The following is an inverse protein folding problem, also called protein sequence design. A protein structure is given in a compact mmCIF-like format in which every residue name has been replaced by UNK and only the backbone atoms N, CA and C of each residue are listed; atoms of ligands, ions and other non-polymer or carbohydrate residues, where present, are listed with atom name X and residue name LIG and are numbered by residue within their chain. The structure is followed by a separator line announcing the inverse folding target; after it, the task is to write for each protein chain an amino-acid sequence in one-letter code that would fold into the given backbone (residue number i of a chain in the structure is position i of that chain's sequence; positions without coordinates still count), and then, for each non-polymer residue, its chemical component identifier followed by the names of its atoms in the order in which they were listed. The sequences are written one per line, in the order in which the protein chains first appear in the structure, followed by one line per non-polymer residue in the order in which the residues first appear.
data_IF_985495883233
#
_entry.id   IF_985495883233
#
_cell.length_a   1.000
_cell.length_b   1.000
_cell.length_c   1.000
_cell.angle_alpha   90.00
_cell.angle_beta   90.00
_cell.angle_gamma   90.00
#
_symmetry.space_group_name_H-M   'P 1'
#
loop_
_entity.id
_entity.type
_entity.pdbx_description
1 polymer ?
#
# COMPACT_ATOMS: atom_id res chain seq x y z
N UNK A 1 -6.67 50.18 -25.73
CA UNK A 1 -7.75 49.79 -24.89
C UNK A 1 -7.23 47.90 -25.21
N UNK A 2 -7.47 48.04 -23.89
CA UNK A 2 -6.42 45.92 -24.12
C UNK A 2 -7.79 45.03 -23.80
N UNK A 3 -7.62 44.19 -24.26
CA UNK A 3 -8.39 42.93 -24.32
C UNK A 3 -7.14 41.95 -24.57
N UNK A 4 -6.70 41.76 -22.97
CA UNK A 4 -6.35 39.96 -22.68
C UNK A 4 -7.23 38.94 -22.98
N UNK A 5 -7.09 37.83 -23.41
CA UNK A 5 -7.12 36.58 -23.56
C UNK A 5 -6.64 35.62 -22.73
N UNK A 6 -7.59 35.54 -21.43
CA UNK A 6 -6.91 35.03 -20.12
C UNK A 6 -7.63 33.83 -20.92
N UNK A 7 -6.20 33.09 -20.74
CA UNK A 7 -6.89 31.33 -21.32
C UNK A 7 -7.25 30.75 -19.99
N UNK A 8 -8.29 29.88 -19.80
CA UNK A 8 -8.59 29.19 -18.51
C UNK A 8 -8.36 28.11 -18.73
N UNK A 9 -6.83 27.93 -18.31
CA UNK A 9 -6.31 27.01 -18.06
C UNK A 9 -7.74 26.11 -17.07
N UNK A 10 -7.90 24.48 -17.61
CA UNK A 10 -9.15 23.91 -16.90
C UNK A 10 -8.57 23.60 -15.34
N UNK A 11 -9.06 23.37 -14.48
CA UNK A 11 -9.42 23.13 -13.25
C UNK A 11 -9.06 21.26 -13.35
N UNK A 12 -8.11 20.94 -13.32
CA UNK A 12 -7.93 19.34 -13.34
C UNK A 12 -8.70 18.90 -12.29
N UNK A 13 -9.20 17.56 -12.16
CA UNK A 13 -10.99 17.30 -11.45
C UNK A 13 -10.21 15.87 -10.96
N UNK A 14 -10.62 15.19 -9.72
CA UNK A 14 -10.63 13.52 -9.43
C UNK A 14 -11.13 13.00 -10.54
N UNK A 15 -11.08 11.95 -10.85
CA UNK A 15 -11.79 11.07 -11.23
C UNK A 15 -13.90 10.88 -10.85
N UNK A 16 -13.72 11.38 -9.50
CA UNK A 16 -14.88 11.09 -8.89
C UNK A 16 -15.53 12.62 -9.15
N UNK A 17 -15.05 13.36 -9.81
CA UNK A 17 -15.61 14.43 -10.22
C UNK A 17 -15.59 16.05 -9.45
N UNK A 18 -14.78 15.67 -8.13
CA UNK A 18 -14.53 16.72 -7.50
C UNK A 18 -12.91 17.63 -8.06
N UNK A 19 -13.85 18.67 -7.44
CA UNK A 19 -12.29 19.81 -7.88
C UNK A 19 -11.17 19.55 -6.36
N UNK A 20 -10.15 20.19 -7.21
CA UNK A 20 -8.42 19.86 -6.01
C UNK A 20 -8.96 21.02 -5.28
N UNK A 21 -9.39 20.51 -3.96
CA UNK A 21 -9.30 21.60 -2.96
C UNK A 21 -7.91 21.98 -3.05
N UNK A 22 -8.76 23.73 -3.00
CA UNK A 22 -7.34 24.80 -2.77
C UNK A 22 -6.16 23.77 -2.28
N UNK A 23 -5.24 24.24 -2.36
CA UNK A 23 -4.12 22.99 -2.27
C UNK A 23 -3.99 22.83 -0.67
N UNK A 24 -4.10 21.80 -0.20
CA UNK A 24 -4.53 21.09 1.02
C UNK A 24 -3.03 21.30 1.93
N UNK A 25 -2.79 22.79 2.82
CA UNK A 25 -2.12 23.01 3.04
C UNK A 25 -0.80 22.19 3.75
N UNK A 26 0.21 22.86 3.50
CA UNK A 26 1.37 21.75 3.79
C UNK A 26 1.88 22.35 5.07
N UNK A 27 1.90 21.28 6.32
CA UNK A 27 2.44 21.62 7.68
C UNK A 27 3.78 22.07 7.56
N UNK A 28 4.41 23.16 8.42
CA UNK A 28 5.14 23.99 8.60
C UNK A 28 6.78 22.94 8.24
N UNK A 29 7.11 22.12 8.94
CA UNK A 29 8.18 20.82 8.41
C UNK A 29 8.15 20.38 7.13
N UNK A 30 6.92 20.39 6.13
CA UNK A 30 7.16 20.30 5.02
C UNK A 30 8.08 20.79 3.92
N UNK A 31 9.00 21.67 4.64
CA UNK A 31 9.87 22.71 3.88
C UNK A 31 10.71 21.71 3.39
N UNK A 32 11.07 20.07 3.90
CA UNK A 32 12.00 20.04 3.70
C UNK A 32 11.38 18.01 3.57
N UNK A 33 10.07 17.98 3.07
CA UNK A 33 9.57 17.27 2.27
C UNK A 33 10.33 17.23 0.75
N UNK A 34 10.53 16.17 0.30
CA UNK A 34 10.46 15.56 -1.57
C UNK A 34 9.21 15.74 -1.77
N UNK A 35 9.28 15.51 -3.02
CA UNK A 35 8.03 15.81 -4.13
C UNK A 35 7.19 14.39 -3.60
N UNK A 36 7.70 13.47 -2.82
CA UNK A 36 7.04 12.09 -2.86
C UNK A 36 6.10 12.31 -1.32
N UNK A 37 6.88 12.64 -0.59
CA UNK A 37 6.47 13.02 0.86
C UNK A 37 4.95 13.99 0.60
N UNK A 38 5.53 15.02 0.24
CA UNK A 38 4.31 16.01 -0.03
C UNK A 38 2.98 15.57 -1.01
N UNK A 39 3.21 14.86 -1.79
CA UNK A 39 2.38 13.57 -2.44
C UNK A 39 1.42 13.19 -1.83
N UNK A 40 2.13 12.33 -1.33
CA UNK A 40 1.60 10.99 0.48
C UNK A 40 0.81 12.15 0.81
N UNK A 41 1.10 13.95 1.55
CA UNK A 41 0.20 14.17 2.08
C UNK A 41 -0.95 15.06 1.09
N UNK A 42 -0.85 15.25 -0.13
CA UNK A 42 -1.92 15.57 -0.39
C UNK A 42 -2.91 14.72 -0.82
N UNK A 43 -2.68 13.81 -1.53
CA UNK A 43 -3.82 12.58 -2.02
C UNK A 43 -3.98 12.01 -0.65
N UNK A 44 -3.87 11.93 0.13
CA UNK A 44 -4.44 11.45 1.38
C UNK A 44 -4.95 12.72 2.27
N UNK A 45 -5.32 13.58 1.62
CA UNK A 45 -6.12 15.55 2.29
C UNK A 45 -5.19 15.36 3.76
N UNK A 46 -4.04 14.93 3.86
CA UNK A 46 -3.22 15.09 5.19
C UNK A 46 -3.83 13.93 6.37
N UNK A 47 -4.60 13.11 5.78
CA UNK A 47 -5.18 11.98 6.94
C UNK A 47 -3.63 10.66 7.36
N UNK A 48 -2.40 11.03 5.99
CA UNK A 48 -0.99 10.93 6.27
C UNK A 48 -0.41 11.45 6.39
N UNK A 49 0.22 11.47 7.16
CA UNK A 49 1.43 12.32 7.88
C UNK A 49 2.89 11.66 7.59
N UNK A 50 3.58 11.95 6.73
CA UNK A 50 4.55 11.27 6.16
C UNK A 50 5.78 11.38 7.29
N UNK A 51 6.01 12.87 7.74
CA UNK A 51 7.19 12.98 8.39
C UNK A 51 6.69 12.32 10.37
N UNK A 52 5.84 12.00 10.45
CA UNK A 52 5.71 11.11 11.98
C UNK A 52 5.30 10.03 11.78
N UNK A 53 5.08 9.06 10.77
CA UNK A 53 5.46 7.96 10.83
C UNK A 53 7.00 7.87 10.52
N UNK A 54 7.48 6.93 11.28
CA UNK A 54 8.91 6.36 11.73
C UNK A 54 8.69 5.32 10.13
N UNK A 55 8.47 6.17 9.14
CA UNK A 55 9.20 5.90 7.93
C UNK A 55 10.80 6.27 7.63
N UNK A 56 11.08 5.61 8.40
CA UNK A 56 12.33 5.50 8.82
C UNK A 56 13.47 5.70 7.35
N UNK A 57 14.49 6.47 7.85
CA UNK A 57 15.99 5.86 7.05
C UNK A 57 16.71 4.78 6.71
N UNK A 58 15.73 3.53 7.82
CA UNK A 58 16.14 2.50 7.82
C UNK A 58 15.59 1.68 6.95
N UNK A 59 16.59 1.05 6.05
CA UNK A 59 16.74 -0.27 4.79
C UNK A 59 17.00 -1.21 5.84
N UNK A 60 16.17 -2.28 6.38
CA UNK A 60 17.13 -3.09 6.65
C UNK A 60 17.70 -4.25 5.57
N UNK A 61 18.88 -4.23 5.71
CA UNK A 61 19.18 -5.18 4.45
C UNK A 61 19.09 -6.99 4.51
N UNK A 62 18.21 -7.37 3.69
CA UNK A 62 18.22 -8.76 3.37
C UNK A 62 16.58 -9.10 3.56
N UNK A 63 16.38 -7.92 4.46
CA UNK A 63 14.12 -7.78 4.88
C UNK A 63 13.59 -7.74 3.43
N UNK A 64 12.64 -8.41 3.78
CA UNK A 64 11.62 -8.35 2.28
C UNK A 64 10.22 -7.64 3.13
N UNK A 65 9.61 -6.32 3.03
CA UNK A 65 8.34 -6.07 3.19
C UNK A 65 7.20 -6.33 2.36
N UNK A 66 6.12 -6.91 2.81
CA UNK A 66 5.54 -7.13 2.15
C UNK A 66 4.20 -6.28 1.93
N UNK A 67 3.92 -5.75 1.26
CA UNK A 67 3.06 -4.85 1.20
C UNK A 67 1.60 -4.42 0.57
N UNK A 68 -0.01 -4.72 0.92
CA UNK A 68 -1.01 -5.15 0.94
C UNK A 68 -2.04 -3.67 1.13
N UNK A 69 -2.70 -3.43 0.59
CA UNK A 69 -3.65 -2.83 0.27
C UNK A 69 -4.73 -3.38 0.42
N UNK A 70 -5.88 -3.29 1.48
CA UNK A 70 -7.15 -3.46 1.75
C UNK A 70 -8.14 -2.60 1.71
N UNK A 71 -10.00 -2.89 2.16
CA UNK A 71 -10.82 -2.39 2.61
C UNK A 71 -11.63 -3.18 3.48
N UNK A 72 -12.21 -2.42 4.20
CA UNK A 72 -13.31 -3.30 5.05
C UNK A 72 -14.61 -4.07 4.26
N UNK A 73 -14.63 -3.61 2.80
CA UNK A 73 -15.41 -4.87 2.20
C UNK A 73 -14.72 -6.37 2.05
N UNK A 74 -13.17 -6.19 2.19
CA UNK A 74 -12.61 -7.08 1.70
C UNK A 74 -11.88 -8.43 2.89
N UNK A 75 -12.64 -7.79 4.18
CA UNK A 75 -12.22 -8.71 5.51
C UNK A 75 -12.36 -10.14 5.37
N UNK A 76 -13.37 -10.83 4.70
CA UNK A 76 -13.46 -12.13 4.44
C UNK A 76 -11.82 -12.55 4.06
N UNK A 77 -10.76 -11.98 3.26
CA UNK A 77 -9.58 -11.84 2.78
C UNK A 77 -8.58 -12.20 4.07
N UNK A 78 -8.62 -11.24 5.14
CA UNK A 78 -7.64 -10.97 5.78
C UNK A 78 -6.88 -12.22 6.53
N UNK A 79 -7.66 -13.39 6.82
CA UNK A 79 -7.49 -14.25 7.45
C UNK A 79 -6.05 -15.09 6.01
N UNK A 80 -6.77 -15.29 5.29
CA UNK A 80 -5.78 -15.84 3.95
C UNK A 80 -4.50 -14.66 3.84
N UNK A 81 -4.67 -13.83 3.51
CA UNK A 81 -3.37 -12.78 3.06
C UNK A 81 -2.59 -13.08 4.62
N UNK A 82 -3.03 -13.11 6.04
CA UNK A 82 -2.17 -13.10 6.99
C UNK A 82 -1.37 -14.33 6.94
N UNK A 83 -2.05 -15.90 6.85
CA UNK A 83 -1.29 -17.00 6.57
C UNK A 83 -0.50 -17.12 5.24
N UNK A 84 -1.06 -16.46 4.17
CA UNK A 84 -0.35 -16.47 3.09
C UNK A 84 1.34 -16.10 3.19
N UNK A 85 1.65 -14.42 3.88
CA UNK A 85 2.27 -14.07 4.45
C UNK A 85 3.11 -14.70 5.61
N UNK A 86 2.38 -15.40 6.76
CA UNK A 86 3.65 -15.83 7.87
C UNK A 86 3.49 -17.50 7.07
N UNK A 87 3.44 -17.97 6.36
CA UNK A 87 3.74 -19.26 5.69
C UNK A 87 4.90 -19.06 4.86
N UNK A 88 5.33 -17.85 4.72
CA UNK A 88 6.74 -17.83 3.82
C UNK A 88 7.83 -17.82 4.73
N UNK A 89 8.69 -18.72 4.03
CA UNK A 89 10.07 -19.39 4.64
C UNK A 89 11.28 -18.28 4.15
N UNK A 90 10.78 -17.13 3.89
CA UNK A 90 11.83 -16.09 3.99
C UNK A 90 11.52 -15.37 5.63
N UNK A 91 13.28 -15.77 6.40
CA UNK A 91 13.00 -15.52 7.72
C UNK A 91 12.93 -13.92 8.20
N UNK A 92 13.39 -13.00 7.32
CA UNK A 92 13.57 -11.34 8.06
C UNK A 92 12.65 -10.81 6.88
N UNK A 93 11.34 -11.36 7.66
CA UNK A 93 10.45 -10.37 7.12
C UNK A 93 9.06 -9.90 7.69
N UNK A 94 8.25 -8.81 7.03
CA UNK A 94 7.31 -8.01 7.70
C UNK A 94 6.20 -7.87 6.92
N UNK A 95 4.79 -7.77 7.35
CA UNK A 95 3.77 -7.45 6.68
C UNK A 95 3.39 -6.02 6.96
N UNK A 96 3.34 -5.02 5.91
CA UNK A 96 2.47 -3.72 6.24
C UNK A 96 0.93 -3.53 5.41
N UNK A 97 0.41 -3.40 5.97
CA UNK A 97 -1.50 -3.78 5.69
C UNK A 97 -1.69 -2.23 5.94
N UNK A 98 -2.65 -1.78 4.52
CA UNK A 98 -3.22 -0.32 4.52
C UNK A 98 -4.49 -0.70 4.70
N UNK A 99 -5.12 -0.42 5.48
CA UNK A 99 -6.80 -0.76 5.08
C UNK A 99 -7.59 0.74 5.42
N UNK A 100 -8.68 0.73 4.27
CA UNK A 100 -9.56 1.68 4.54
C UNK A 100 -10.59 1.23 4.66
N UNK A 101 -11.62 1.77 5.42
CA UNK A 101 -13.06 1.81 6.04
C UNK A 101 -13.51 3.16 5.91
N UNK A 102 -14.78 2.14 5.99
CA UNK A 102 -16.10 3.33 6.27
C UNK A 102 -16.84 2.86 8.10
N UNK A 103 -17.28 2.15 8.46
CA UNK A 103 -17.55 1.84 9.36
C UNK A 103 -16.90 1.60 10.36
N UNK A 104 -16.14 -0.14 10.13
CA UNK A 104 -15.46 -0.37 11.33
C UNK A 104 -13.94 -0.52 10.52
N UNK A 105 -12.92 -1.36 10.84
CA UNK A 105 -11.49 -1.50 10.93
C UNK A 105 -11.88 -3.10 10.90
N UNK A 106 -11.07 -4.02 10.03
CA UNK A 106 -10.58 -5.53 10.61
C UNK A 106 -9.98 -5.86 11.85
N UNK A 107 -11.05 -6.45 12.67
CA UNK A 107 -10.60 -7.10 13.84
C UNK A 107 -10.02 -7.81 13.65
N UNK A 108 -9.69 -8.51 13.04
CA UNK A 108 -8.95 -9.50 12.61
C UNK A 108 -7.10 -9.15 12.67
N UNK A 109 -7.21 -8.28 11.97
CA UNK A 109 -5.59 -7.38 11.54
C UNK A 109 -5.07 -6.55 12.96
N UNK A 110 -6.36 -6.04 13.58
CA UNK A 110 -6.06 -5.50 14.79
C UNK A 110 -5.64 -6.37 15.80
N UNK A 111 -5.95 -7.71 16.06
CA UNK A 111 -5.40 -8.88 17.11
C UNK A 111 -4.45 -9.16 16.96
N UNK A 112 -4.26 -9.13 15.09
CA UNK A 112 -3.15 -10.13 14.82
C UNK A 112 -1.93 -9.01 15.43
N UNK A 113 -1.93 -7.60 15.09
CA UNK A 113 -1.20 -6.65 14.86
C UNK A 113 -0.24 -6.36 16.38
N UNK A 114 -1.38 -6.66 17.39
CA UNK A 114 -1.03 -7.07 18.55
C UNK A 114 -0.46 -8.22 19.71
N UNK A 115 0.07 -8.90 18.44
CA UNK A 115 0.64 -10.49 18.83
C UNK A 115 1.74 -10.88 17.69
N UNK A 116 1.83 -10.21 16.53
CA UNK A 116 3.00 -10.43 15.49
C UNK A 116 3.79 -9.07 15.41
N UNK A 117 4.78 -8.51 15.95
CA UNK A 117 5.64 -7.37 15.62
C UNK A 117 5.73 -7.39 13.91
N UNK A 118 5.58 -7.85 13.58
CA UNK A 118 6.07 -8.27 11.96
C UNK A 118 4.86 -7.63 10.85
N UNK A 119 3.92 -7.59 11.94
CA UNK A 119 2.21 -6.93 10.94
C UNK A 119 2.50 -5.55 11.62
N UNK A 120 2.67 -4.63 10.38
CA UNK A 120 2.50 -3.00 10.08
C UNK A 120 1.24 -2.82 9.90
N UNK A 121 0.11 -2.92 10.59
CA UNK A 121 -1.31 -2.56 10.43
C UNK A 121 -1.68 -1.15 10.55
N UNK A 122 -1.90 0.05 9.31
CA UNK A 122 -2.33 0.86 9.43
C UNK A 122 -3.69 1.16 8.72
N UNK A 123 -4.39 1.28 9.46
CA UNK A 123 -6.25 2.25 9.52
C UNK A 123 -6.90 3.38 9.15
N UNK A 124 -7.15 3.61 8.00
CA UNK A 124 -7.76 4.68 7.61
C UNK A 124 -9.49 5.18 7.46
N UNK A 125 -10.40 5.87 8.43
CA UNK A 125 -11.67 6.14 8.15
C UNK A 125 -12.03 6.74 6.81
N UNK A 126 -12.67 6.40 5.79
CA UNK A 126 -13.53 6.92 4.50
C UNK A 126 -14.53 7.32 4.37
N UNK A 127 -14.84 8.67 3.68
CA UNK A 127 -16.12 8.43 3.75
C UNK A 127 -16.96 7.32 2.69
N UNK A 128 -17.82 6.93 2.42
CA UNK A 128 -18.56 6.06 1.27
C UNK A 128 -18.44 7.17 -0.17
N UNK A 129 -18.01 6.01 -0.87
CA UNK A 129 -17.53 6.17 -2.16
C UNK A 129 -16.45 7.55 -2.19
N UNK A 130 -15.60 7.42 -1.55
CA UNK A 130 -14.17 8.34 -1.76
C UNK A 130 -13.08 7.50 -0.78
N UNK A 131 -12.91 6.25 -1.33
CA UNK A 131 -12.11 5.34 -0.67
C UNK A 131 -10.39 6.07 -1.55
N UNK A 132 -9.34 5.50 -1.22
CA UNK A 132 -8.07 5.73 -1.95
C UNK A 132 -7.97 4.39 -2.80
N UNK A 133 -7.20 5.07 -3.51
CA UNK A 133 -6.86 4.42 -4.89
C UNK A 133 -5.74 3.00 -4.56
N UNK A 134 -5.64 1.79 -4.64
CA UNK A 134 -5.14 0.81 -4.67
C UNK A 134 -3.22 1.02 -4.66
N UNK A 135 -3.27 2.16 -5.80
CA UNK A 135 -1.83 3.13 -5.66
C UNK A 135 -1.32 3.61 -4.84
N UNK A 136 -2.44 4.48 -4.34
CA UNK A 136 -2.03 5.58 -3.47
C UNK A 136 -1.60 4.59 -1.78
N UNK A 137 -2.65 3.71 -1.97
CA UNK A 137 -2.57 2.69 -0.40
C UNK A 137 -0.91 1.63 -0.49
N UNK A 138 -0.44 1.36 -1.65
CA UNK A 138 0.33 0.70 -1.35
C UNK A 138 1.40 2.19 -1.30
N UNK A 139 1.26 2.97 -2.28
CA UNK A 139 2.52 3.81 -1.77
C UNK A 139 2.90 4.34 -0.45
N UNK A 140 1.88 4.93 0.42
CA UNK A 140 1.87 4.67 1.88
C UNK A 140 2.71 3.36 2.92
N UNK A 141 2.19 2.11 2.05
CA UNK A 141 3.06 1.20 2.64
C UNK A 141 4.21 0.82 1.75
N UNK A 142 4.48 1.37 0.86
CA UNK A 142 5.71 1.07 0.86
C UNK A 142 6.61 2.28 1.42
N UNK A 143 5.96 3.82 1.60
CA UNK A 143 6.49 4.16 2.94
C UNK A 143 7.17 4.07 4.41
N UNK A 144 6.21 3.27 4.78
CA UNK A 144 6.40 2.57 6.32
C UNK A 144 6.94 1.26 6.00
N UNK A 145 7.19 0.71 5.08
CA UNK A 145 8.47 -0.57 5.01
C UNK A 145 9.91 -0.44 5.15
N UNK A 146 10.41 -1.02 6.11
CA UNK A 146 11.64 -1.08 6.22
C UNK A 146 12.68 -1.93 5.99
N UNK A 147 12.28 -2.73 4.70
CA UNK A 147 12.90 -3.88 4.01
C UNK A 147 13.91 -3.24 3.25
N UNK A 148 14.85 -3.68 2.23
CA UNK A 148 15.72 -3.84 1.46
C UNK A 148 14.62 -4.36 0.09
N UNK A 149 13.60 -5.28 0.41
CA UNK A 149 12.80 -5.62 -0.42
C UNK A 149 12.07 -5.29 -0.44
N UNK A 150 10.82 -4.86 -1.56
CA UNK A 150 9.30 -5.03 -1.51
C UNK A 150 8.44 -5.95 -2.24
N UNK A 151 7.45 -7.08 -1.94
CA UNK A 151 6.48 -7.50 -2.17
C UNK A 151 5.63 -7.08 -2.35
N UNK A 152 4.60 -6.48 -3.14
CA UNK A 152 3.06 -6.35 -3.27
C UNK A 152 2.42 -7.87 -3.09
N UNK A 153 1.41 -8.53 -2.37
CA UNK A 153 0.45 -8.81 -2.07
C UNK A 153 -0.85 -8.46 -2.17
N UNK A 154 -1.75 -9.05 -3.24
CA UNK A 154 -2.97 -8.78 -2.86
C UNK A 154 -3.67 -9.95 -1.71
N UNK A 155 -4.46 -9.22 -1.68
CA UNK A 155 -5.63 -9.89 -0.09
C UNK A 155 -6.08 -11.18 -0.40
N UNK A 156 -6.76 -11.34 -1.84
CA UNK A 156 -7.35 -12.56 -2.23
C UNK A 156 -6.50 -13.24 -3.07
N UNK A 157 -5.05 -13.02 -3.07
CA UNK A 157 -4.42 -14.49 -3.38
C UNK A 157 -3.66 -15.10 -3.10
N UNK A 158 -3.39 -16.63 -3.45
CA UNK A 158 -2.32 -17.63 -2.66
C UNK A 158 -1.36 -17.50 -3.14
N UNK A 159 -0.40 -17.07 -2.42
CA UNK A 159 0.82 -17.28 -2.48
C UNK A 159 1.65 -18.39 -1.78
N UNK A 160 2.37 -19.09 -2.35
CA UNK A 160 2.97 -20.40 -2.33
C UNK A 160 4.65 -20.01 -0.96
N UNK A 161 4.89 -20.85 0.13
CA UNK A 161 5.68 -20.48 0.87
C UNK A 161 6.87 -20.27 0.47
N UNK A 162 7.52 -20.55 -0.68
CA UNK A 162 8.72 -20.13 -1.06
C UNK A 162 8.51 -18.93 -2.33
N UNK A 163 7.47 -18.33 -2.25
CA UNK A 163 7.27 -17.00 -3.49
C UNK A 163 8.32 -15.70 -2.71
N UNK A 164 8.59 -15.69 -1.56
CA UNK A 164 9.32 -14.37 -1.72
C UNK A 164 11.00 -15.13 -1.79
N UNK A 165 11.25 -15.95 -1.63
CA UNK A 165 12.62 -16.73 -1.60
C UNK A 165 13.17 -17.07 -3.34
N UNK A 166 12.04 -17.37 -4.41
CA UNK A 166 11.83 -17.33 -5.33
C UNK A 166 11.92 -16.01 -6.07
N UNK A 167 11.34 -15.43 -5.72
CA UNK A 167 11.71 -13.74 -6.32
C UNK A 167 12.63 -13.00 -5.59
N UNK A 168 13.32 -12.91 -4.81
CA UNK A 168 14.42 -12.01 -4.14
C UNK A 168 15.43 -12.84 -4.60
N UNK A 169 15.83 -14.30 -5.32
CA UNK A 169 16.76 -14.95 -5.82
C UNK A 169 16.80 -14.87 -6.85
N UNK A 170 15.74 -14.23 -7.98
CA UNK A 170 16.19 -14.20 -9.21
C UNK A 170 16.22 -12.54 -9.63
N UNK A 171 15.67 -11.78 -8.37
CA UNK A 171 16.50 -10.18 -9.18
C UNK A 171 17.82 -10.26 -8.43
N UNK A 172 18.39 -10.92 -7.33
CA UNK A 172 19.78 -10.63 -7.15
C UNK A 172 20.05 -11.54 -8.16
N UNK A 173 19.83 -12.64 -8.65
CA UNK A 173 20.06 -13.62 -10.34
C UNK A 173 20.62 -12.81 -11.10
N UNK A 174 19.60 -11.87 -11.64
CA UNK A 174 19.79 -10.82 -12.31
C UNK A 174 19.97 -9.88 -12.03
N UNK A 175 20.65 -9.40 -11.06
CA UNK A 175 21.41 -7.95 -11.27
C UNK A 175 19.77 -6.79 -11.09
N UNK A 176 18.07 -7.08 -10.85
CA UNK A 176 17.01 -6.53 -11.42
C UNK A 176 17.20 -6.06 -10.15
N UNK A 177 16.53 -4.21 -11.16
CA UNK A 177 15.51 -3.42 -10.08
C UNK A 177 14.30 -4.16 -9.58
N UNK A 178 13.50 -5.12 -10.35
CA UNK A 178 12.10 -5.55 -10.36
C UNK A 178 12.04 -6.77 -11.24
N UNK A 179 10.92 -7.58 -10.21
CA UNK A 179 10.60 -8.97 -10.91
C UNK A 179 9.15 -8.67 -10.77
N UNK A 180 8.62 -9.86 -11.95
CA UNK A 180 7.25 -9.99 -11.79
C UNK A 180 6.96 -11.57 -12.36
N UNK A 181 6.02 -11.94 -11.74
CA UNK A 181 5.35 -13.50 -11.89
C UNK A 181 5.28 -13.68 -13.68
N UNK A 182 5.79 -14.51 -14.38
CA UNK A 182 4.92 -14.64 -16.04
C UNK A 182 3.95 -15.47 -16.47
N UNK A 183 3.21 -15.95 -14.91
CA UNK A 183 1.69 -16.71 -15.21
C UNK A 183 1.22 -16.74 -13.99
N UNK A 184 0.05 -16.27 -14.12
CA UNK A 184 -0.52 -17.11 -12.81
C UNK A 184 -1.70 -17.78 -13.07
N UNK A 185 -2.35 -18.15 -12.01
CA UNK A 185 -3.39 -19.39 -12.55
C UNK A 185 -4.60 -18.93 -11.39
N UNK A 186 -6.05 -18.89 -11.67
CA UNK A 186 -6.78 -19.01 -11.35
C UNK A 186 -7.27 -20.42 -10.86
N UNK A 187 -8.01 -19.97 -9.43
CA UNK A 187 -8.39 -20.72 -8.50
C UNK A 187 -10.30 -20.86 -8.92
N UNK A 188 -11.05 -21.27 -8.89
CA UNK A 188 -12.60 -20.89 -9.04
C UNK A 188 -12.63 -22.06 -8.05
N UNK A 189 -13.08 -20.84 -6.56
CA UNK A 189 -13.84 -21.25 -4.98
C UNK A 189 -15.03 -22.34 -5.51
N UNK A 190 -16.03 -21.66 -6.63
CA UNK A 190 -17.34 -22.53 -7.07
C UNK A 190 -17.60 -23.87 -8.00
N UNK A 191 -16.28 -24.28 -8.74
CA UNK A 191 -16.18 -25.67 -9.17
C UNK A 191 -14.91 -26.17 -8.42
N UNK A 192 -14.13 -25.47 -7.48
CA UNK A 192 -13.16 -26.35 -7.02
C UNK A 192 -11.68 -26.55 -7.97
N UNK A 193 -11.93 -25.91 -9.44
CA UNK A 193 -10.58 -26.15 -10.56
C UNK A 193 -9.56 -24.94 -10.51
N UNK A 194 -8.38 -25.44 -11.55
CA UNK A 194 -7.38 -24.56 -11.51
C UNK A 194 -7.68 -24.29 -13.56
N UNK A 195 -7.43 -23.18 -13.84
CA UNK A 195 -7.50 -22.35 -14.99
C UNK A 195 -6.45 -21.75 -15.72
#
# INVERSE_FOLDING_TARGET
LSSDEESQEGVAMYPSGRAWPEQFPLPPEANLWDKRLVDLWRQTEGHFHPGSSNGSTKCTPGRVSVVTPTTEARKRFHELLYACFHQQVWPNKELVVVETYTTKPSEFLQSQAERDPRLIYVKYQRPEGADWSIGLKRNIGTHLATGEFIANFDDDDLYAPRYLTTLVEDLRRQNAIGVTLSSWYIFDTETSTFG
#
